data_IF_953529837788
#
_entry.id   IF_953529837788
#
_cell.length_a   1.000
_cell.length_b   1.000
_cell.length_c   1.000
_cell.angle_alpha   90.00
_cell.angle_beta   90.00
_cell.angle_gamma   90.00
#
_symmetry.space_group_name_H-M   'P 1'
#
loop_
_entity.id
_entity.type
_entity.pdbx_description
1 polymer ?
#
# COMPACT_ATOMS: atom_id res chain seq x y z
N UNK A 1 7.41 20.38 7.75
CA UNK A 1 6.42 19.73 7.68
C UNK A 1 5.87 19.84 6.53
N UNK A 2 5.60 18.28 5.70
CA UNK A 2 4.92 18.00 4.24
C UNK A 2 3.84 17.34 4.19
N UNK A 3 2.48 19.07 4.05
CA UNK A 3 1.51 18.52 3.44
C UNK A 3 0.85 18.02 2.63
N UNK A 4 -0.40 17.24 2.18
CA UNK A 4 -0.82 17.71 0.67
C UNK A 4 -1.47 18.82 -0.01
N UNK A 5 -1.09 19.27 -0.55
CA UNK A 5 -1.29 20.33 -1.10
C UNK A 5 -2.94 20.52 -1.60
N UNK A 6 -3.35 21.73 -0.50
CA UNK A 6 -5.21 21.46 -0.55
C UNK A 6 -5.64 20.28 0.21
N UNK A 7 -4.91 19.58 1.07
CA UNK A 7 -5.52 18.83 2.36
C UNK A 7 -5.71 18.96 3.49
N UNK A 8 -5.98 18.74 4.36
CA UNK A 8 -6.32 18.75 5.74
C UNK A 8 -5.16 17.46 6.19
N UNK A 9 -4.73 18.23 7.84
CA UNK A 9 -3.75 17.06 8.50
C UNK A 9 -5.16 16.29 9.13
N UNK A 10 -5.13 14.99 8.90
CA UNK A 10 -5.88 13.95 9.34
C UNK A 10 -5.85 13.75 10.81
N UNK A 11 -6.47 13.68 11.54
CA UNK A 11 -6.68 13.19 12.72
C UNK A 11 -6.22 12.17 13.24
N UNK A 12 -5.70 11.45 14.57
CA UNK A 12 -5.57 10.59 14.88
C UNK A 12 -6.62 9.16 15.07
N UNK A 13 -6.35 8.27 14.51
CA UNK A 13 -7.12 6.90 13.73
C UNK A 13 -8.41 7.44 13.24
N UNK A 14 -8.18 9.02 12.69
CA UNK A 14 -8.91 8.64 11.28
C UNK A 14 -9.13 7.82 10.15
N UNK A 15 -8.01 7.78 9.59
CA UNK A 15 -7.84 6.86 8.67
C UNK A 15 -7.31 5.38 9.55
N UNK A 16 -7.89 4.50 9.73
CA UNK A 16 -6.98 3.23 10.33
C UNK A 16 -6.47 2.53 9.84
N UNK A 17 -6.75 2.23 8.56
CA UNK A 17 -6.56 1.55 7.34
C UNK A 17 -4.90 1.57 6.53
N UNK A 18 -4.69 3.18 6.78
CA UNK A 18 -3.41 3.95 5.69
C UNK A 18 -2.03 3.02 6.97
N UNK A 19 -1.17 2.38 5.94
CA UNK A 19 -0.34 1.77 5.81
C UNK A 19 0.67 2.59 5.31
N UNK A 20 2.38 2.86 5.80
CA UNK A 20 2.98 3.76 5.19
C UNK A 20 3.79 2.02 4.48
N UNK A 21 4.57 2.35 3.65
CA UNK A 21 5.50 1.33 3.26
C UNK A 21 7.03 1.70 2.89
N UNK A 22 7.71 1.37 3.11
CA UNK A 22 9.36 1.70 2.92
C UNK A 22 9.82 0.81 2.53
N UNK A 23 10.39 0.86 1.23
CA UNK A 23 11.44 0.04 0.20
C UNK A 23 12.31 0.74 -0.13
N UNK A 24 13.77 0.30 0.42
CA UNK A 24 14.77 1.24 -0.15
C UNK A 24 15.03 2.43 -0.12
N UNK A 25 14.51 3.36 0.83
CA UNK A 25 14.65 4.60 0.79
C UNK A 25 13.14 5.41 0.50
N UNK A 26 12.67 3.92 -0.34
CA UNK A 26 11.40 5.00 -1.27
C UNK A 26 10.06 4.82 -0.42
N UNK A 27 9.20 5.98 -0.14
CA UNK A 27 8.05 5.77 0.86
C UNK A 27 6.97 5.40 -0.40
N UNK A 28 5.98 4.41 -0.79
CA UNK A 28 4.82 4.40 -1.17
C UNK A 28 3.86 4.38 0.37
N UNK A 29 2.04 4.28 -0.15
CA UNK A 29 1.75 4.09 0.84
C UNK A 29 0.99 3.13 0.32
N UNK A 30 -0.24 2.03 1.57
CA UNK A 30 -0.80 1.18 1.43
C UNK A 30 -1.96 1.38 2.47
N UNK A 31 -2.92 0.08 1.96
CA UNK A 31 -4.15 -0.38 2.78
C UNK A 31 -4.35 -1.55 3.52
N UNK A 32 -4.17 -1.55 4.72
CA UNK A 32 -4.42 -2.60 5.85
C UNK A 32 -6.19 -3.24 5.17
N UNK A 33 -6.03 -4.09 4.82
CA UNK A 33 -7.44 -5.30 3.95
C UNK A 33 -7.89 -6.16 5.20
N UNK A 34 -7.06 -6.70 6.10
CA UNK A 34 -7.40 -7.71 7.21
C UNK A 34 -6.07 -7.66 8.22
N UNK A 35 -6.03 -8.66 9.16
CA UNK A 35 -4.86 -9.00 10.23
C UNK A 35 -3.46 -8.80 9.42
N UNK A 36 -3.64 -9.62 8.58
CA UNK A 36 -2.32 -10.09 8.10
C UNK A 36 -1.90 -9.07 6.57
N UNK A 37 -2.73 -8.80 6.28
CA UNK A 37 -2.64 -8.08 4.72
C UNK A 37 -2.65 -6.60 4.54
N UNK A 38 -1.75 -6.46 3.68
CA UNK A 38 -1.54 -4.66 3.38
C UNK A 38 -1.67 -4.49 1.90
N UNK A 39 -2.75 -4.29 0.82
CA UNK A 39 -2.90 -3.46 -0.29
C UNK A 39 -1.86 -2.36 -0.94
N UNK A 40 -0.99 -2.62 -1.87
CA UNK A 40 -0.13 -1.81 -2.57
C UNK A 40 -0.72 -1.65 -4.00
N UNK A 41 0.32 -0.66 -4.59
CA UNK A 41 0.66 -0.93 -5.89
C UNK A 41 1.91 -1.63 -6.39
N UNK A 42 2.17 -2.48 -7.16
CA UNK A 42 2.67 -3.69 -7.67
C UNK A 42 4.12 -2.98 -7.65
N UNK A 43 4.53 -1.54 -8.50
CA UNK A 43 5.36 -0.79 -8.88
C UNK A 43 6.47 -0.52 -7.14
N UNK A 44 5.67 -0.25 -6.04
CA UNK A 44 6.10 -0.18 -5.09
C UNK A 44 6.75 -1.18 -4.07
N UNK A 45 7.04 -2.55 -5.02
CA UNK A 45 7.71 -3.81 -4.06
C UNK A 45 7.50 -5.01 -5.46
N UNK A 46 8.01 -4.19 -6.39
CA UNK A 46 8.27 -5.42 -8.09
C UNK A 46 9.84 -5.66 -7.47
N UNK A 47 10.48 -4.51 -7.53
CA UNK A 47 11.98 -5.11 -7.29
C UNK A 47 12.31 -5.22 -6.17
N UNK A 48 11.79 -4.80 -5.39
CA UNK A 48 11.82 -4.87 -3.73
C UNK A 48 12.39 -6.65 -3.00
N UNK A 49 13.25 -6.33 -2.46
CA UNK A 49 13.81 -7.87 -1.97
C UNK A 49 12.60 -7.28 -0.54
N UNK A 50 12.08 -8.46 -0.05
CA UNK A 50 11.52 -8.90 1.18
C UNK A 50 11.96 -8.25 2.61
N UNK A 51 13.50 -8.36 2.78
CA UNK A 51 13.99 -7.77 3.96
C UNK A 51 14.32 -6.17 3.57
N UNK A 52 14.50 -5.45 2.09
CA UNK A 52 14.19 -4.23 2.30
C UNK A 52 12.17 -3.54 2.12
N UNK A 53 11.46 -4.78 2.68
CA UNK A 53 10.16 -4.23 2.89
C UNK A 53 10.02 -3.98 4.27
N UNK A 54 9.57 -2.28 4.66
CA UNK A 54 9.35 -2.23 6.06
C UNK A 54 7.71 -1.54 5.85
N UNK A 55 7.04 -2.33 6.69
CA UNK A 55 5.55 -1.40 6.64
C UNK A 55 5.68 -0.82 8.09
N UNK A 56 4.94 0.18 8.22
CA UNK A 56 4.74 1.23 9.54
C UNK A 56 3.18 1.44 9.63
N UNK A 57 2.61 0.88 10.68
CA UNK A 57 1.18 1.42 10.47
C UNK A 57 0.46 1.85 12.06
N UNK A 58 -0.33 2.24 12.07
CA UNK A 58 -0.85 2.67 13.83
C UNK A 58 -0.29 4.66 14.11
N UNK A 59 0.04 5.28 13.16
CA UNK A 59 0.67 6.70 13.41
C UNK A 59 0.33 7.46 12.43
N UNK A 60 0.42 8.92 12.75
CA UNK A 60 0.06 10.01 12.20
C UNK A 60 1.07 11.15 11.43
N UNK A 61 2.38 10.53 12.45
CA UNK A 61 3.53 11.18 12.23
C UNK A 61 4.38 10.06 11.70
N UNK A 62 4.98 9.94 10.55
CA UNK A 62 6.54 8.67 10.69
C UNK A 62 7.49 9.18 11.73
N UNK A 63 7.67 9.63 12.00
CA UNK A 63 9.17 10.40 13.03
C UNK A 63 8.96 10.40 14.16
N UNK A 64 7.98 10.35 14.84
CA UNK A 64 7.79 10.23 16.50
C UNK A 64 8.00 8.97 16.80
N UNK A 65 8.15 8.15 15.97
CA UNK A 65 8.12 6.25 17.05
C UNK A 65 6.96 5.63 17.06
N UNK A 66 6.14 6.39 17.11
CA UNK A 66 4.51 6.01 17.26
C UNK A 66 3.78 4.92 16.83
N UNK A 67 3.95 4.75 15.43
CA UNK A 67 3.94 3.21 14.54
C UNK A 67 4.45 2.33 15.08
N UNK A 68 3.64 1.04 14.59
CA UNK A 68 3.81 0.24 14.58
C UNK A 68 4.96 -0.78 13.37
N UNK A 69 6.40 -0.79 13.78
CA UNK A 69 6.99 -1.29 12.31
C UNK A 69 7.17 -2.90 12.54
N UNK A 70 6.88 -3.33 11.06
CA UNK A 70 6.67 -4.80 10.98
C UNK A 70 7.50 -4.66 9.54
N UNK A 71 7.99 -6.67 9.24
CA UNK A 71 8.61 -6.37 8.07
C UNK A 71 7.69 -7.47 7.59
N UNK A 72 7.93 -8.06 5.32
CA UNK A 72 6.89 -8.37 5.13
C UNK A 72 7.58 -9.89 4.84
N UNK A 73 6.76 -11.10 4.89
CA UNK A 73 7.51 -12.97 4.92
C UNK A 73 7.23 -12.84 3.36
N UNK A 74 5.83 -12.38 2.59
CA UNK A 74 5.67 -12.73 0.92
C UNK A 74 5.05 -11.22 0.57
N UNK A 75 5.37 -11.04 -0.95
CA UNK A 75 4.65 -10.18 -1.82
C UNK A 75 4.13 -11.39 -2.91
N UNK A 76 2.70 -10.86 -3.29
CA UNK A 76 2.07 -11.32 -3.96
C UNK A 76 1.80 -10.20 -5.64
N UNK A 77 2.28 -10.27 -6.26
CA UNK A 77 2.69 -9.47 -7.51
C UNK A 77 1.50 -10.75 -8.99
N UNK A 78 0.13 -9.48 -9.40
CA UNK A 78 -0.15 -10.57 -10.22
C UNK A 78 0.50 -10.36 -11.56
N UNK A 79 0.49 -11.74 -12.22
CA UNK A 79 1.40 -11.93 -13.14
C UNK A 79 1.06 -11.23 -14.79
N UNK A 80 -0.05 -10.27 -14.20
CA UNK A 80 -0.63 -9.70 -15.41
C UNK A 80 0.26 -8.24 -15.69
N UNK A 81 1.16 -7.63 -14.11
CA UNK A 81 1.68 -6.61 -13.96
C UNK A 81 2.67 -6.59 -15.15
N UNK A 82 2.80 -5.38 -15.47
CA UNK A 82 3.84 -4.58 -16.83
C UNK A 82 4.37 -3.50 -16.12
N UNK A 83 5.92 -3.73 -15.72
CA UNK A 83 6.15 -2.71 -15.29
C UNK A 83 6.46 -1.08 -16.12
N UNK A 84 5.93 -1.39 -17.99
CA UNK A 84 6.01 -0.30 -18.32
C UNK A 84 4.02 -0.03 -18.61
N UNK A 85 3.67 0.79 -17.81
CA UNK A 85 2.13 1.28 -18.69
C UNK A 85 2.60 2.26 -19.92
N UNK A 86 1.97 1.48 -20.77
CA UNK A 86 1.63 2.58 -22.07
C UNK A 86 0.36 3.11 -21.55
N UNK A 87 0.41 4.46 -21.77
CA UNK A 87 -0.65 5.52 -21.41
C UNK A 87 -1.47 5.53 -22.85
N UNK A 88 -2.44 4.43 -23.38
CA UNK A 88 -3.61 5.25 -24.57
C UNK A 88 -3.97 7.06 -23.78
N UNK A 89 -3.82 7.53 -24.86
CA UNK A 89 -4.65 8.84 -24.48
C UNK A 89 -5.14 9.79 -23.27
N UNK A 90 -4.85 10.28 -22.55
CA UNK A 90 -5.07 10.88 -21.00
C UNK A 90 -6.75 10.97 -21.06
N UNK A 91 -7.30 11.12 -22.05
CA UNK A 91 -8.35 12.20 -22.19
C UNK A 91 -9.53 11.22 -21.59
N UNK A 92 -9.35 9.63 -21.18
CA UNK A 92 -10.39 8.70 -20.77
C UNK A 92 -10.25 7.95 -19.28
N UNK A 93 -9.32 8.56 -19.23
CA UNK A 93 -8.78 8.28 -17.43
C UNK A 93 -9.35 8.49 -16.22
N UNK A 94 -9.92 10.10 -15.92
CA UNK A 94 -10.69 10.68 -15.44
C UNK A 94 -12.19 10.37 -14.73
N UNK A 95 -13.18 9.58 -15.62
CA UNK A 95 -14.21 9.05 -15.88
C UNK A 95 -14.73 7.88 -15.20
N UNK A 96 -13.27 7.01 -14.83
CA UNK A 96 -14.01 5.67 -14.05
C UNK A 96 -13.37 5.56 -12.18
N UNK A 97 -13.41 6.79 -11.65
CA UNK A 97 -12.77 6.64 -10.53
C UNK A 97 -13.74 6.85 -9.49
N UNK A 98 -14.41 5.44 -9.44
CA UNK A 98 -15.35 5.10 -8.04
C UNK A 98 -14.59 4.78 -6.43
N UNK A 99 -15.02 5.31 -5.70
CA UNK A 99 -14.48 5.00 -4.28
C UNK A 99 -13.93 3.71 -4.08
N UNK A 100 -12.81 3.54 -3.06
CA UNK A 100 -12.30 2.35 -2.81
C UNK A 100 -13.35 1.57 -1.78
N UNK A 101 -13.97 0.95 -2.45
CA UNK A 101 -15.23 -0.50 -1.81
C UNK A 101 -13.79 -1.27 -2.58
N UNK A 102 -12.96 -2.51 -1.70
CA UNK A 102 -12.45 -3.60 -2.27
C UNK A 102 -13.37 -4.68 -3.00
N UNK A 103 -13.50 -4.54 -4.11
CA UNK A 103 -14.75 -5.40 -4.82
C UNK A 103 -13.65 -6.83 -4.47
N UNK A 104 -14.51 -7.69 -3.37
CA UNK A 104 -14.07 -9.36 -3.16
C UNK A 104 -13.72 -9.83 -4.57
N UNK A 105 -13.00 -10.43 -4.54
CA UNK A 105 -12.61 -11.48 -5.84
C UNK A 105 -12.21 -12.95 -5.16
N UNK A 106 -12.64 -13.72 -5.05
CA UNK A 106 -12.49 -14.78 -5.05
C UNK A 106 -10.65 -15.80 -5.41
N UNK A 107 -9.98 -15.09 -4.60
CA UNK A 107 -8.24 -15.57 -4.95
C UNK A 107 -8.09 -16.02 -3.37
N UNK A 108 -8.02 -17.29 -2.87
CA UNK A 108 -7.51 -18.15 -2.21
C UNK A 108 -5.74 -17.07 -1.60
N UNK A 109 -5.52 -16.51 -0.29
CA UNK A 109 -4.72 -15.40 0.00
C UNK A 109 -4.19 -16.68 1.10
N UNK A 110 -3.33 -16.99 0.21
CA UNK A 110 -2.30 -18.49 0.83
C UNK A 110 -2.16 -18.33 2.65
N UNK A 111 -1.87 -19.66 3.51
CA UNK A 111 -1.91 -19.75 4.45
C UNK A 111 -1.78 -18.42 5.90
N UNK A 112 -2.55 -19.26 6.83
CA UNK A 112 -3.06 -17.79 7.52
C UNK A 112 -2.27 -17.43 8.30
N UNK A 113 -0.55 -17.42 8.41
CA UNK A 113 0.29 -17.24 9.59
C UNK A 113 0.94 -16.41 9.39
N UNK A 114 1.29 -15.66 8.04
CA UNK A 114 1.90 -15.01 7.45
C UNK A 114 1.50 -12.99 6.66
N UNK A 115 2.60 -11.82 7.14
CA UNK A 115 2.09 -10.88 6.82
C UNK A 115 2.42 -10.66 5.24
N UNK A 116 1.16 -10.60 4.81
CA UNK A 116 1.56 -10.01 3.14
C UNK A 116 1.35 -9.29 2.56
N UNK A 117 1.75 -8.81 1.13
CA UNK A 117 1.84 -7.41 0.56
C UNK A 117 0.93 -8.08 -0.43
N UNK A 118 -0.07 -7.15 -0.60
CA UNK A 118 -0.47 -7.31 -1.84
C UNK A 118 -0.90 -6.84 -2.93
N UNK A 119 -1.12 -6.62 -4.42
CA UNK A 119 -0.91 -5.66 -5.11
C UNK A 119 -2.40 -6.20 -6.57
#
# INVERSE_FOLDING_TARGET
VRAVCGGIRAEHGQFKYIAAIEVDRRLCGGAIIDERHVLTAAHCIYDAKLEAIEITVGTINLYDGSGIKTGVVKKHIPSTYKHTIRIPDERKFYQKLLPCIYPQKNEEILPQNDIAVLT
#
